data_IF_127089786433
#
_entry.id   IF_127089786433
#
_cell.length_a   1.000
_cell.length_b   1.000
_cell.length_c   1.000
_cell.angle_alpha   90.00
_cell.angle_beta   90.00
_cell.angle_gamma   90.00
#
_symmetry.space_group_name_H-M   'P 1'
#
loop_
_entity.id
_entity.type
_entity.pdbx_description
1 polymer ?
#
# COMPACT_ATOMS: atom_id res chain seq x y z
N UNK A 1 -11.53 41.88 26.84
CA UNK A 1 -12.35 41.83 26.10
C UNK A 1 -11.31 42.13 24.39
N UNK A 2 -10.31 42.10 24.32
CA UNK A 2 -9.75 42.42 22.76
C UNK A 2 -9.05 40.68 22.99
N UNK A 3 -8.53 39.62 23.66
CA UNK A 3 -8.11 38.70 23.45
C UNK A 3 -8.62 37.82 22.83
N UNK A 4 -9.94 37.61 22.73
CA UNK A 4 -10.35 36.43 21.96
C UNK A 4 -10.75 36.65 20.48
N UNK A 5 -10.70 37.67 19.94
CA UNK A 5 -10.45 37.55 18.33
C UNK A 5 -9.49 37.10 17.90
N UNK A 6 -8.33 36.72 18.21
CA UNK A 6 -7.32 36.32 17.73
C UNK A 6 -6.87 34.55 18.17
N UNK A 7 -8.07 33.72 18.68
CA UNK A 7 -8.06 32.61 19.00
C UNK A 7 -8.83 31.67 17.63
N UNK A 8 -9.16 32.87 17.02
CA UNK A 8 -10.17 32.23 15.79
C UNK A 8 -9.51 31.74 14.85
N UNK A 9 -8.54 32.48 14.22
CA UNK A 9 -7.95 32.83 13.07
C UNK A 9 -6.45 31.40 13.06
N UNK A 10 -6.37 30.54 13.98
CA UNK A 10 -4.89 29.74 14.16
C UNK A 10 -5.76 28.48 14.01
N UNK A 11 -7.21 28.01 14.44
CA UNK A 11 -8.18 26.99 13.96
C UNK A 11 -8.45 26.88 12.23
N UNK A 12 -8.20 27.79 11.80
CA UNK A 12 -8.93 27.58 10.14
C UNK A 12 -7.44 27.27 9.33
N UNK A 13 -6.51 27.75 9.71
CA UNK A 13 -4.99 27.52 8.78
C UNK A 13 -4.34 25.63 9.33
N UNK A 14 -4.66 25.43 10.55
CA UNK A 14 -4.85 24.09 10.17
C UNK A 14 -5.14 23.07 9.66
N UNK A 15 -6.71 22.94 9.50
CA UNK A 15 -7.91 22.44 8.41
C UNK A 15 -6.90 22.62 7.01
N UNK A 16 -6.74 23.19 6.75
CA UNK A 16 -6.34 23.58 5.60
C UNK A 16 -4.72 23.06 4.94
N UNK A 17 -4.00 22.82 5.80
CA UNK A 17 -3.07 21.68 5.63
C UNK A 17 -3.29 20.05 5.71
N UNK A 18 -3.95 19.79 5.97
CA UNK A 18 -4.51 17.89 6.10
C UNK A 18 -4.96 17.60 4.69
N UNK A 19 -6.02 18.01 4.03
CA UNK A 19 -6.39 17.92 2.72
C UNK A 19 -5.29 18.26 1.84
N UNK A 20 -4.56 18.70 1.80
CA UNK A 20 -2.97 18.85 0.40
C UNK A 20 -2.34 17.82 0.42
N UNK A 21 -1.62 17.12 1.62
CA UNK A 21 -1.21 15.89 1.64
C UNK A 21 -1.79 14.45 1.26
N UNK A 22 -3.23 14.77 1.73
CA UNK A 22 -3.95 13.60 0.88
C UNK A 22 -4.35 13.54 -0.37
N UNK A 23 -3.90 14.88 -1.27
CA UNK A 23 -4.64 14.95 -2.74
C UNK A 23 -3.11 14.46 -3.29
N UNK A 24 -2.08 14.06 -2.99
CA UNK A 24 -1.29 13.88 -4.28
C UNK A 24 -1.68 12.47 -5.18
N UNK A 25 -1.49 13.20 -6.69
CA UNK A 25 -1.91 12.49 -7.51
C UNK A 25 -1.07 11.58 -8.18
N UNK A 26 -1.83 10.08 -7.74
CA UNK A 26 -0.86 8.90 -8.19
C UNK A 26 -1.98 8.04 -9.34
N UNK A 27 -1.55 7.28 -9.64
CA UNK A 27 -1.47 6.95 -11.06
C UNK A 27 -1.12 4.99 -10.63
N UNK A 28 -2.62 4.54 -11.13
CA UNK A 28 -2.92 3.09 -10.72
C UNK A 28 -2.16 2.42 -12.15
N UNK A 29 -0.93 1.29 -11.64
CA UNK A 29 0.05 0.79 -12.84
C UNK A 29 -0.16 -0.51 -12.96
N UNK A 30 -0.42 -1.32 -11.88
CA UNK A 30 -0.83 -2.32 -12.03
C UNK A 30 -1.61 -2.94 -10.97
N UNK A 31 -2.26 -4.47 -11.09
CA UNK A 31 -2.97 -4.92 -10.30
C UNK A 31 -2.58 -6.15 -9.75
N UNK A 32 -2.03 -6.95 -8.72
CA UNK A 32 -1.55 -7.95 -8.76
C UNK A 32 -2.33 -9.38 -7.75
N UNK A 33 -2.40 -10.80 -8.35
CA UNK A 33 -2.85 -11.28 -7.00
C UNK A 33 -1.71 -11.40 -5.86
N UNK A 34 -1.81 -11.40 -4.59
CA UNK A 34 -0.96 -11.45 -3.52
C UNK A 34 -0.29 -12.80 -3.98
N UNK A 35 1.07 -12.97 -3.44
CA UNK A 35 1.56 -14.41 -3.69
C UNK A 35 1.82 -14.83 -2.02
N UNK A 36 1.75 -16.16 -1.71
CA UNK A 36 1.76 -16.21 0.14
C UNK A 36 0.83 -16.20 0.61
N UNK A 37 -0.10 -15.56 0.12
CA UNK A 37 -1.32 -15.66 1.23
C UNK A 37 -1.20 -16.68 1.85
N UNK A 38 -1.39 -18.15 2.10
CA UNK A 38 -1.35 -18.73 3.41
C UNK A 38 -0.19 -19.08 3.82
N UNK A 39 0.33 -18.29 3.71
CA UNK A 39 1.59 -18.74 4.24
C UNK A 39 2.70 -17.60 5.51
N UNK A 40 2.04 -16.31 5.39
CA UNK A 40 2.09 -15.32 6.40
C UNK A 40 0.83 -15.25 6.92
N UNK A 41 0.07 -13.30 7.60
CA UNK A 41 -0.44 -13.10 8.07
C UNK A 41 -2.10 -12.35 7.45
N UNK A 42 -2.07 -13.10 6.32
CA UNK A 42 -3.17 -12.60 5.43
C UNK A 42 -4.58 -13.06 6.31
N UNK A 43 -4.37 -14.31 6.44
CA UNK A 43 -5.48 -15.02 6.75
C UNK A 43 -6.00 -14.79 8.12
N UNK A 44 -4.87 -14.45 9.38
CA UNK A 44 -5.41 -14.03 10.77
C UNK A 44 -5.93 -13.03 10.67
N UNK A 45 -5.57 -11.93 9.70
CA UNK A 45 -6.08 -10.71 9.98
C UNK A 45 -7.27 -10.50 8.90
N UNK A 46 -7.35 -11.48 8.27
CA UNK A 46 -9.22 -11.19 7.36
C UNK A 46 -10.01 -10.51 7.27
N UNK A 47 -10.54 -10.35 8.41
CA UNK A 47 -11.89 -10.16 8.89
C UNK A 47 -11.15 -8.38 9.73
N UNK A 48 -10.07 -7.91 9.93
CA UNK A 48 -9.76 -6.67 10.23
C UNK A 48 -9.35 -5.93 9.04
N UNK A 49 -9.10 -6.67 7.84
CA UNK A 49 -8.46 -5.48 6.38
C UNK A 49 -10.09 -5.50 5.65
N UNK A 50 -9.42 -4.42 4.61
CA UNK A 50 -10.74 -3.54 3.78
C UNK A 50 -10.32 -3.64 2.72
N UNK A 51 -11.19 -3.51 1.53
CA UNK A 51 -10.72 -2.80 0.59
C UNK A 51 -10.26 -1.57 0.33
N UNK A 52 -9.17 -0.99 -0.32
CA UNK A 52 -9.09 0.16 -0.28
C UNK A 52 -7.85 0.44 0.91
N UNK A 53 -7.53 -0.21 1.93
CA UNK A 53 -6.57 -0.02 3.06
C UNK A 53 -5.39 -0.36 2.61
N UNK A 54 -3.82 0.69 2.83
CA UNK A 54 -2.75 1.09 2.14
C UNK A 54 -1.89 -0.39 2.81
N UNK A 55 -1.08 -0.38 1.93
CA UNK A 55 -0.54 -1.52 1.71
C UNK A 55 0.81 -1.04 1.72
N UNK A 56 2.29 -1.33 2.56
CA UNK A 56 3.66 -1.03 2.44
C UNK A 56 4.22 -1.95 1.70
N UNK A 57 4.64 -1.99 0.21
CA UNK A 57 5.57 -2.51 -0.84
C UNK A 57 7.28 -2.20 -0.01
N UNK A 58 7.52 -3.07 0.08
CA UNK A 58 8.90 -3.50 0.53
C UNK A 58 9.96 -4.15 -0.22
N UNK A 59 10.82 -3.63 -0.63
CA UNK A 59 12.14 -3.99 -1.86
C UNK A 59 12.74 -4.99 -0.83
N UNK A 60 13.04 -6.31 -1.19
CA UNK A 60 13.72 -7.07 -0.86
C UNK A 60 14.87 -7.53 -1.90
N UNK A 61 16.27 -6.68 -1.85
CA UNK A 61 17.23 -7.43 -3.17
C UNK A 61 17.67 -8.43 -2.93
N UNK A 62 17.95 -9.07 -1.46
CA UNK A 62 19.19 -10.22 -0.71
C UNK A 62 18.14 -10.98 -0.51
N UNK A 63 16.73 -10.88 -0.84
CA UNK A 63 15.89 -12.41 -1.11
C UNK A 63 16.77 -13.58 -1.89
N UNK A 64 16.66 -14.74 -1.05
CA UNK A 64 17.35 -15.67 -1.76
C UNK A 64 16.43 -16.51 -2.45
N UNK A 65 15.71 -16.26 -2.62
CA UNK A 65 14.30 -17.07 -3.91
C UNK A 65 14.16 -15.85 -4.97
N UNK A 66 14.44 -15.01 -5.08
CA UNK A 66 14.00 -13.75 -5.92
C UNK A 66 14.71 -12.44 -5.88
N UNK A 67 15.61 -12.14 -6.83
CA UNK A 67 16.17 -10.94 -6.47
C UNK A 67 15.41 -9.69 -6.53
N UNK A 68 14.00 -9.73 -7.11
CA UNK A 68 13.01 -8.83 -7.71
C UNK A 68 12.36 -8.35 -6.50
N UNK A 69 12.23 -9.27 -5.81
CA UNK A 69 11.18 -9.50 -4.35
C UNK A 69 10.53 -8.29 -3.81
N UNK A 70 9.18 -7.89 -3.69
CA UNK A 70 8.15 -7.24 -3.13
C UNK A 70 7.56 -8.11 -2.41
N UNK A 71 8.08 -7.44 -0.95
CA UNK A 71 6.97 -7.72 0.21
C UNK A 71 6.09 -6.83 0.12
N UNK A 72 4.62 -7.70 0.47
CA UNK A 72 3.62 -6.83 0.79
C UNK A 72 2.87 -6.76 2.54
N UNK A 73 3.06 -5.79 3.29
CA UNK A 73 2.80 -6.01 4.29
C UNK A 73 1.37 -4.61 4.85
N UNK A 74 0.81 -5.14 5.50
CA UNK A 74 -0.32 -4.40 5.79
C UNK A 74 -0.20 -3.92 7.32
N UNK A 75 -0.48 -2.69 7.70
CA UNK A 75 -0.39 -2.48 8.75
C UNK A 75 0.81 -2.99 9.79
N UNK A 76 2.26 -3.52 9.05
CA UNK A 76 3.57 -3.55 9.62
C UNK A 76 4.06 -5.00 9.91
N UNK A 77 2.84 -6.11 9.30
CA UNK A 77 2.40 -8.12 9.18
C UNK A 77 2.28 -7.77 7.69
N UNK A 78 3.45 -8.95 7.96
CA UNK A 78 3.97 -9.36 6.29
C UNK A 78 2.64 -9.96 5.81
N UNK A 79 1.51 -9.77 4.32
CA UNK A 79 1.04 -10.63 3.91
C UNK A 79 1.84 -11.25 3.10
N UNK A 80 2.63 -10.94 2.36
CA UNK A 80 3.03 -12.29 1.03
C UNK A 80 4.10 -11.37 0.33
N UNK A 81 4.31 -11.43 -1.04
CA UNK A 81 4.99 -10.88 -2.06
C UNK A 81 3.89 -10.02 -3.43
N UNK A 82 4.90 -9.96 -4.32
CA UNK A 82 3.77 -9.34 -5.69
C UNK A 82 4.41 -10.73 -6.60
N UNK A 83 4.01 -11.31 -7.18
CA UNK A 83 3.70 -12.35 -7.68
C UNK A 83 5.31 -12.49 -8.56
N UNK A 84 6.11 -13.20 -8.78
CA UNK A 84 7.13 -13.14 -9.74
C UNK A 84 7.14 -12.76 -10.80
N UNK A 85 6.51 -13.18 -11.40
CA UNK A 85 6.19 -13.44 -12.80
C UNK A 85 5.58 -11.50 -12.96
N UNK A 86 5.48 -10.93 -12.23
CA UNK A 86 4.99 -9.27 -12.58
C UNK A 86 5.61 -8.17 -11.30
N UNK A 87 6.47 -8.85 -11.01
CA UNK A 87 7.56 -8.15 -9.86
C UNK A 87 8.17 -7.01 -10.62
N UNK A 88 9.44 -7.44 -11.62
CA UNK A 88 10.16 -7.03 -12.04
C UNK A 88 10.11 -5.16 -12.23
N UNK A 89 9.06 -5.01 -13.06
CA UNK A 89 8.90 -3.58 -13.37
C UNK A 89 8.65 -2.78 -12.15
N UNK A 90 7.97 -3.23 -11.10
CA UNK A 90 7.52 -2.27 -9.48
C UNK A 90 9.14 -2.15 -9.36
N UNK A 91 10.19 -3.75 -9.09
CA UNK A 91 10.98 -3.55 -7.98
C UNK A 91 11.88 -2.37 -9.22
N UNK A 92 12.43 -2.29 -10.45
CA UNK A 92 12.99 -1.24 -11.08
C UNK A 92 12.99 -0.16 -10.41
N UNK A 93 11.27 0.60 -10.80
CA UNK A 93 11.02 1.72 -10.25
C UNK A 93 11.50 2.08 -8.86
N UNK A 94 11.42 0.90 -7.79
CA UNK A 94 11.51 1.48 -6.18
C UNK A 94 13.08 1.57 -6.69
N UNK A 95 13.39 0.94 -6.74
CA UNK A 95 15.35 0.95 -7.14
C UNK A 95 15.96 2.22 -7.67
N UNK A 96 14.62 2.67 -8.66
CA UNK A 96 15.14 4.25 -9.30
C UNK A 96 14.97 5.43 -8.38
N UNK A 97 14.15 5.09 -6.87
CA UNK A 97 13.46 6.03 -6.14
C UNK A 97 12.04 6.39 -6.58
N UNK A 98 11.58 5.85 -7.69
CA UNK A 98 10.48 6.16 -7.88
C UNK A 98 8.92 6.21 -6.85
N UNK A 99 8.22 7.02 -6.31
CA UNK A 99 7.23 7.10 -5.48
C UNK A 99 6.34 5.68 -5.52
N UNK A 100 6.29 4.52 -5.20
CA UNK A 100 5.42 3.47 -4.89
C UNK A 100 4.59 3.57 -3.80
N UNK A 101 2.97 3.45 -3.93
CA UNK A 101 1.83 2.81 -2.52
C UNK A 101 1.70 1.83 -3.10
N UNK A 102 0.92 1.00 -2.58
CA UNK A 102 0.10 0.20 -2.56
C UNK A 102 -1.18 -0.05 -1.75
N UNK A 103 -2.31 -0.64 -2.51
CA UNK A 103 -3.14 -0.98 -1.71
C UNK A 103 -4.14 -2.24 -1.79
N UNK A 104 -5.12 -2.52 -0.79
CA UNK A 104 -5.88 -3.60 -1.32
C UNK A 104 -7.02 -3.49 -2.22
N UNK A 105 -6.64 -3.72 -3.49
CA UNK A 105 -7.56 -3.26 -4.35
C UNK A 105 -8.98 -4.41 -4.39
N UNK A 106 -8.92 -5.66 -3.96
CA UNK A 106 -9.86 -6.83 -3.51
C UNK A 106 -9.93 -7.51 -2.94
N UNK A 107 -10.72 -8.00 -2.46
CA UNK A 107 -11.05 -9.35 -1.43
C UNK A 107 -12.37 -9.85 -1.26
N UNK A 108 -11.96 -10.89 -2.12
CA UNK A 108 -13.36 -12.34 -1.89
C UNK A 108 -12.38 -13.69 -1.40
N UNK A 109 -13.51 -14.23 -0.65
CA UNK A 109 -13.56 -15.54 -0.40
C UNK A 109 -13.60 -16.49 -1.53
N UNK A 110 -12.20 -17.13 -1.26
CA UNK A 110 -11.94 -18.27 -2.95
C UNK A 110 -11.07 -19.66 -2.05
N UNK A 111 -11.54 -20.64 -2.32
CA UNK A 111 -10.85 -21.48 -2.17
C UNK A 111 -9.37 -21.87 -2.71
N UNK A 112 -9.22 -21.07 -3.77
CA UNK A 112 -7.63 -20.48 -4.53
C UNK A 112 -7.03 -19.53 -3.68
N UNK A 113 -6.09 -19.75 -2.87
CA UNK A 113 -5.44 -18.33 -2.12
C UNK A 113 -5.27 -16.95 -3.02
N UNK A 114 -4.85 -17.29 -4.60
CA UNK A 114 -4.67 -16.58 -5.88
C UNK A 114 -5.57 -15.28 -6.09
N UNK A 115 -7.19 -16.45 -5.89
CA UNK A 115 -8.10 -15.14 -5.77
C UNK A 115 -8.38 -14.47 -4.17
N UNK A 116 -8.01 -14.52 -3.53
CA UNK A 116 -8.35 -14.02 -2.46
C UNK A 116 -7.95 -12.89 -2.20
N UNK A 117 -7.22 -12.15 -2.85
CA UNK A 117 -6.52 -10.43 -2.25
C UNK A 117 -6.17 -10.42 -3.37
N UNK A 118 -6.59 -9.02 -4.10
CA UNK A 118 -5.89 -8.32 -5.23
C UNK A 118 -4.66 -6.95 -4.88
N UNK A 119 -3.43 -6.77 -4.99
CA UNK A 119 -2.24 -5.96 -4.75
C UNK A 119 -2.51 -4.88 -5.92
N UNK A 120 -3.20 -3.89 -5.72
CA UNK A 120 -3.42 -2.34 -6.67
C UNK A 120 -2.00 -1.83 -6.25
N UNK A 121 -0.97 -0.80 -7.09
CA UNK A 121 -0.09 -0.42 -7.31
C UNK A 121 0.20 1.11 -7.92
N UNK A 122 0.13 2.12 -7.70
CA UNK A 122 0.20 3.24 -7.48
C UNK A 122 1.81 4.01 -7.64
N UNK A 123 2.05 4.68 -8.60
CA UNK A 123 3.11 5.90 -8.64
C UNK A 123 2.52 7.15 -8.70
N UNK A 124 3.50 7.50 -7.50
CA UNK A 124 2.99 8.83 -6.93
C UNK A 124 3.15 9.76 -8.80
N UNK A 125 3.15 11.13 -8.62
CA UNK A 125 3.33 11.84 -9.55
C UNK A 125 4.11 13.17 -9.09
#
# INVERSE_FOLDING_TARGET
MRASARIAAFAAALLCSLPALARQPRILVQSSPLAGFQYYGAKILWDEMREGDALALIREPDNRHDPFAVRVEWRGTKLGYLPRTENRDVAAEMDKGTPIAGRIGRMAENPNPWKRLRVDVFVGL
#
